data_IF_722989241187
#
_entry.id   IF_722989241187
#
_cell.length_a   1.000
_cell.length_b   1.000
_cell.length_c   1.000
_cell.angle_alpha   90.00
_cell.angle_beta   90.00
_cell.angle_gamma   90.00
#
_symmetry.space_group_name_H-M   'P 1'
#
loop_
_entity.id
_entity.type
_entity.pdbx_description
1 polymer ?
#
# COMPACT_ATOMS: atom_id res chain seq x y z
N UNK A 1 -19.84 10.07 11.23
CA UNK A 1 -18.87 9.06 10.86
C UNK A 1 -17.41 9.51 10.30
N UNK A 2 -16.55 9.93 11.03
CA UNK A 2 -15.26 10.64 10.29
C UNK A 2 -14.68 9.74 9.39
N UNK A 3 -14.40 10.26 8.03
CA UNK A 3 -14.17 10.41 6.95
C UNK A 3 -12.38 9.39 7.59
N UNK A 4 -12.34 8.35 7.24
CA UNK A 4 -10.94 7.71 6.99
C UNK A 4 -10.24 8.83 6.53
N UNK A 5 -8.87 8.90 6.90
CA UNK A 5 -7.58 10.00 6.40
C UNK A 5 -6.87 8.43 5.68
N UNK A 6 -6.01 9.25 4.94
CA UNK A 6 -5.11 8.27 3.84
C UNK A 6 -4.65 7.81 4.38
N UNK A 7 -3.68 8.51 5.84
CA UNK A 7 -3.10 7.32 6.49
C UNK A 7 -3.10 6.47 7.44
N UNK A 8 -4.66 6.63 7.70
CA UNK A 8 -5.72 5.41 8.78
C UNK A 8 -5.95 3.84 7.33
N UNK A 9 -5.79 4.22 6.10
CA UNK A 9 -5.98 3.56 5.03
C UNK A 9 -4.66 2.37 4.71
N UNK A 10 -3.47 3.65 5.27
CA UNK A 10 -2.18 2.65 5.37
C UNK A 10 -1.70 2.10 6.44
N UNK A 11 -2.67 2.20 7.38
CA UNK A 11 -2.32 1.44 8.68
C UNK A 11 -3.61 0.42 8.51
N UNK A 12 -4.30 0.21 7.88
CA UNK A 12 -5.42 -0.95 7.67
C UNK A 12 -4.77 -1.98 6.64
N UNK A 13 -3.75 -1.19 5.66
CA UNK A 13 -3.13 -2.24 4.75
C UNK A 13 -1.39 -3.11 5.54
N UNK A 14 -1.35 -2.22 6.08
CA UNK A 14 -0.34 -2.95 6.80
C UNK A 14 -1.02 -4.11 7.61
N UNK A 15 -1.92 -3.93 8.64
CA UNK A 15 -2.55 -4.73 9.53
C UNK A 15 -2.92 -6.05 8.32
N UNK A 16 -3.12 -5.38 7.41
CA UNK A 16 -3.84 -6.54 6.01
C UNK A 16 -3.16 -7.90 5.97
N UNK A 17 -1.53 -7.28 6.09
CA UNK A 17 -0.21 -8.10 6.23
C UNK A 17 -0.20 -9.32 6.40
N UNK A 18 -1.24 -9.66 7.87
CA UNK A 18 -1.28 -11.02 8.76
C UNK A 18 0.15 -11.24 9.42
N UNK A 19 0.56 -9.70 9.91
CA UNK A 19 2.20 -10.34 10.41
C UNK A 19 3.42 -10.07 9.68
N UNK A 20 3.39 -9.75 8.67
CA UNK A 20 4.03 -9.65 7.39
C UNK A 20 4.54 -8.71 7.39
N UNK A 21 5.35 -8.07 6.46
CA UNK A 21 5.89 -6.45 6.41
C UNK A 21 5.42 -6.40 4.71
N UNK A 22 5.45 -4.56 4.67
CA UNK A 22 5.57 -4.96 3.09
C UNK A 22 6.58 -4.04 2.48
N UNK A 23 7.27 -4.61 1.24
CA UNK A 23 8.47 -3.97 0.44
C UNK A 23 7.96 -2.43 0.07
N UNK A 24 8.19 -1.30 -0.05
CA UNK A 24 8.61 -0.34 -1.00
C UNK A 24 7.33 0.02 -2.04
N UNK A 25 7.87 -1.04 -3.02
CA UNK A 25 6.94 -0.95 -3.87
C UNK A 25 5.61 -1.87 -3.49
N UNK A 26 5.16 -2.57 -3.00
CA UNK A 26 3.85 -3.52 -2.42
C UNK A 26 3.46 -2.73 -1.79
N UNK A 27 3.89 -1.60 -0.56
CA UNK A 27 2.89 -0.82 -0.22
C UNK A 27 2.56 0.37 -0.80
N UNK A 28 3.47 0.97 -2.32
CA UNK A 28 2.77 1.89 -3.44
C UNK A 28 1.83 1.18 -3.97
N UNK A 29 2.13 -0.15 -4.39
CA UNK A 29 0.90 -0.74 -5.26
C UNK A 29 0.04 -1.04 -4.80
N UNK A 30 0.10 -1.77 -3.54
CA UNK A 30 -1.42 -2.02 -2.83
C UNK A 30 -2.61 -0.64 -2.84
N UNK A 31 -1.67 0.35 -2.34
CA UNK A 31 -2.71 1.28 -2.04
C UNK A 31 -3.04 2.17 -3.20
N UNK A 32 -2.30 2.28 -4.34
CA UNK A 32 -2.96 2.85 -5.68
C UNK A 32 -4.15 1.58 -6.42
N UNK A 33 -3.94 0.14 -5.60
CA UNK A 33 -4.83 -0.42 -6.65
C UNK A 33 -6.32 -0.41 -5.77
N UNK A 34 -5.66 -0.11 -4.55
CA UNK A 34 -6.98 0.47 -3.88
C UNK A 34 -7.73 1.32 -4.03
N UNK A 35 -7.06 2.69 -4.44
CA UNK A 35 -7.78 3.66 -5.01
C UNK A 35 -8.44 3.45 -6.36
N UNK A 36 -8.13 2.62 -7.60
CA UNK A 36 -8.45 2.47 -8.46
C UNK A 36 -9.65 1.29 -8.73
N UNK A 37 -9.69 0.79 -7.89
CA UNK A 37 -10.97 -0.05 -7.40
C UNK A 37 -11.79 -0.16 -6.89
N UNK A 38 -11.58 0.68 -5.53
CA UNK A 38 -12.57 1.24 -5.07
C UNK A 38 -12.54 2.99 -4.64
N UNK A 39 -12.84 3.63 -5.43
CA UNK A 39 -12.55 5.26 -5.45
C UNK A 39 -13.51 6.04 -4.61
N UNK A 40 -14.49 5.80 -4.99
CA UNK A 40 -15.42 5.69 -3.66
C UNK A 40 -15.63 5.76 -2.23
N UNK A 41 -14.82 4.46 -1.96
CA UNK A 41 -14.50 3.95 -0.51
C UNK A 41 -13.46 4.81 0.22
N UNK A 42 -12.23 5.54 -0.59
CA UNK A 42 -11.65 5.96 -0.22
C UNK A 42 -11.56 7.54 -0.55
N UNK A 43 -11.98 7.99 -1.28
CA UNK A 43 -12.57 9.37 -1.40
C UNK A 43 -11.50 10.27 -2.23
N UNK A 44 -11.78 11.64 -2.19
CA UNK A 44 -10.35 12.40 -3.16
C UNK A 44 -9.80 13.02 -2.40
N UNK A 45 -9.39 12.96 -1.31
CA UNK A 45 -8.52 13.19 -0.30
C UNK A 45 -7.33 12.14 -0.52
N UNK A 46 -7.24 11.07 -0.66
CA UNK A 46 -6.09 9.91 -1.00
C UNK A 46 -5.18 10.34 -1.47
N UNK A 47 -4.41 9.50 -1.63
CA UNK A 47 -3.14 9.74 -2.52
C UNK A 47 -3.48 9.67 -4.10
N UNK A 48 -2.36 10.76 -4.53
CA UNK A 48 -1.98 10.87 -6.00
C UNK A 48 -1.05 10.13 -7.13
N UNK A 49 -1.45 9.20 -7.22
CA UNK A 49 -0.23 8.53 -8.26
C UNK A 49 0.00 9.27 -9.57
N UNK A 50 1.24 8.98 -9.85
CA UNK A 50 1.78 9.37 -11.21
C UNK A 50 2.66 8.90 -11.69
N UNK A 51 2.67 8.52 -12.65
CA UNK A 51 3.56 7.62 -13.60
C UNK A 51 5.08 7.71 -13.52
N UNK A 52 6.07 6.48 -12.89
CA UNK A 52 7.15 6.72 -12.36
C UNK A 52 8.20 5.86 -12.58
N UNK A 53 9.23 5.64 -12.18
CA UNK A 53 10.40 4.72 -13.11
C UNK A 53 10.01 3.14 -12.87
N UNK A 54 8.89 2.59 -11.86
CA UNK A 54 8.40 1.18 -11.73
C UNK A 54 6.29 1.29 -11.57
N UNK A 55 6.27 2.26 -12.38
CA UNK A 55 4.76 2.59 -12.75
C UNK A 55 4.15 3.66 -11.73
N UNK A 56 2.99 3.44 -10.99
CA UNK A 56 2.17 4.31 -10.21
C UNK A 56 2.85 4.74 -8.82
N UNK A 57 2.74 6.21 -8.62
CA UNK A 57 3.59 6.67 -7.41
C UNK A 57 3.11 7.73 -6.73
N UNK A 58 2.98 7.57 -5.48
CA UNK A 58 2.89 9.02 -5.08
C UNK A 58 4.02 9.01 -4.12
N UNK A 59 5.01 10.18 -3.49
CA UNK A 59 6.18 10.20 -2.53
C UNK A 59 5.37 10.63 -0.93
N UNK A 60 4.06 10.75 -1.18
CA UNK A 60 3.47 11.43 0.18
C UNK A 60 3.37 10.29 0.76
N UNK A 61 3.27 8.82 0.77
CA UNK A 61 3.17 7.66 1.28
C UNK A 61 3.81 7.52 1.91
N UNK A 62 5.26 7.82 1.92
CA UNK A 62 6.54 7.82 2.38
C UNK A 62 6.52 8.66 3.38
N UNK A 63 5.92 9.80 3.03
CA UNK A 63 5.88 11.25 4.48
C UNK A 63 4.19 10.53 4.96
N UNK A 64 3.91 9.82 5.03
CA UNK A 64 2.70 9.33 6.03
C UNK A 64 3.38 8.12 6.41
N UNK A 65 4.29 7.25 5.94
CA UNK A 65 4.82 6.47 6.46
C UNK A 65 5.90 6.58 7.74
N UNK A 66 6.58 7.65 7.29
CA UNK A 66 7.75 8.40 8.26
C UNK A 66 7.17 9.08 9.50
N UNK A 67 5.69 9.59 9.38
CA UNK A 67 5.30 10.55 10.47
C UNK A 67 4.30 9.45 11.36
N UNK A 68 3.83 8.35 10.68
CA UNK A 68 3.53 7.11 11.48
C UNK A 68 4.46 6.39 12.50
N UNK A 69 5.75 6.23 11.75
CA UNK A 69 7.18 5.69 12.52
C UNK A 69 6.92 7.09 13.65
N UNK A 70 7.59 8.03 13.56
CA UNK A 70 7.56 9.08 15.03
C UNK A 70 6.12 9.15 15.65
N UNK A 71 4.86 8.54 15.21
CA UNK A 71 3.65 8.00 16.31
C UNK A 71 3.83 7.11 17.15
N UNK A 72 5.20 5.91 16.40
CA UNK A 72 4.83 4.48 17.15
C UNK A 72 4.07 3.75 16.41
N UNK A 73 3.44 4.14 15.56
CA UNK A 73 2.30 3.27 14.61
C UNK A 73 2.67 2.07 13.80
N UNK A 74 3.76 2.73 13.28
CA UNK A 74 4.61 1.85 11.72
C UNK A 74 5.84 1.94 12.36
N UNK A 75 6.65 0.38 12.08
CA UNK A 75 7.77 0.32 11.98
C UNK A 75 8.35 0.03 10.47
N UNK A 76 9.64 0.79 10.45
CA UNK A 76 10.31 1.24 9.12
C UNK A 76 11.64 0.02 9.54
N UNK A 77 12.00 -0.78 8.65
CA UNK A 77 13.33 -1.76 8.94
C UNK A 77 13.65 -1.96 7.61
N UNK A 78 15.08 -1.78 7.74
CA UNK A 78 15.99 -2.47 6.75
C UNK A 78 17.03 -3.62 7.38
N UNK A 79 16.22 -4.69 7.26
CA UNK A 79 16.84 -5.87 7.46
C UNK A 79 18.35 -6.14 6.95
N UNK A 80 19.20 -6.53 7.83
CA UNK A 80 20.56 -6.98 7.20
C UNK A 80 20.79 -7.40 6.09
N UNK A 81 21.28 -6.68 4.99
CA UNK A 81 21.37 -7.52 3.99
C UNK A 81 20.46 -7.57 2.94
N UNK A 82 19.18 -6.60 3.30
CA UNK A 82 18.78 -6.17 2.52
C UNK A 82 18.83 -4.67 2.19
N UNK A 83 18.27 -3.87 0.63
CA UNK A 83 18.61 -3.33 -0.28
C UNK A 83 17.54 -2.24 0.44
N UNK A 84 16.50 -2.74 0.68
CA UNK A 84 15.32 -1.45 0.64
C UNK A 84 14.88 -2.10 2.57
N UNK A 85 13.59 -1.10 2.58
CA UNK A 85 12.83 -1.03 3.87
C UNK A 85 11.86 -1.79 4.30
N UNK A 86 11.54 -2.53 4.59
CA UNK A 86 10.05 -2.77 5.51
C UNK A 86 9.56 -2.08 6.15
N UNK A 87 7.82 -2.12 5.65
CA UNK A 87 6.93 -1.36 6.79
C UNK A 87 6.20 -2.48 7.24
N UNK A 88 5.78 -2.23 8.76
CA UNK A 88 5.08 -2.81 9.30
C UNK A 88 4.47 -2.40 10.61
N UNK A 89 3.45 -2.79 11.15
CA UNK A 89 2.79 -2.19 12.10
C UNK A 89 3.48 -2.60 13.61
N UNK A 90 3.25 -1.47 14.43
CA UNK A 90 4.19 -1.93 15.93
C UNK A 90 2.54 -2.43 16.59
N UNK A 91 3.19 -2.90 18.01
CA UNK A 91 2.08 -3.05 18.99
C UNK A 91 0.68 -2.15 18.93
N UNK A 92 1.54 -0.59 18.91
CA UNK A 92 0.74 0.59 19.06
C UNK A 92 -0.25 0.87 17.81
N UNK A 93 0.60 0.44 16.59
CA UNK A 93 -0.29 0.63 15.69
C UNK A 93 -1.51 -0.35 15.19
N UNK A 94 -0.93 -1.66 15.43
CA UNK A 94 -1.87 -2.65 15.76
C UNK A 94 -3.35 -2.63 16.36
N UNK A 95 -2.98 -1.63 17.44
CA UNK A 95 -4.17 -1.32 18.58
C UNK A 95 -5.30 -0.63 17.91
N UNK A 96 -4.59 0.73 17.86
CA UNK A 96 -4.85 1.51 16.34
C UNK A 96 -6.23 1.09 15.91
N UNK A 97 -5.25 0.06 14.73
CA UNK A 97 -6.06 -0.76 13.51
C UNK A 97 -7.18 -1.36 13.97
N UNK A 98 -6.99 -1.85 15.44
CA UNK A 98 -8.46 -2.42 16.04
C UNK A 98 -9.55 -1.29 16.23
N UNK A 99 -9.45 0.21 16.88
CA UNK A 99 -10.06 0.66 16.68
C UNK A 99 -10.89 1.26 15.57
N UNK A 100 -9.63 1.74 14.47
CA UNK A 100 -10.96 1.96 13.34
C UNK A 100 -11.74 0.93 12.68
N UNK A 101 -11.19 -0.40 12.69
CA UNK A 101 -11.98 -1.26 12.57
C UNK A 101 -13.23 -1.97 12.77
N UNK A 102 -14.05 -1.17 13.76
CA UNK A 102 -15.12 -1.43 15.04
C UNK A 102 -15.62 -0.15 13.83
N UNK A 103 -15.64 0.72 12.90
CA UNK A 103 -16.02 1.22 12.42
C UNK A 103 -15.76 0.91 10.58
N UNK A 104 -15.12 0.14 10.75
CA UNK A 104 -15.00 -0.53 9.40
C UNK A 104 -15.91 -1.46 8.49
N UNK A 105 -16.54 -1.66 7.71
CA UNK A 105 -17.39 -2.45 6.77
C UNK A 105 -16.73 -3.98 6.77
N UNK A 106 -17.50 -5.35 7.33
CA UNK A 106 -16.45 -6.50 6.88
C UNK A 106 -16.37 -6.56 5.45
N UNK A 107 -17.45 -6.35 4.90
CA UNK A 107 -16.43 -6.28 3.72
C UNK A 107 -15.69 -5.38 3.11
N UNK A 108 -15.48 -3.83 3.25
CA UNK A 108 -13.75 -3.41 3.10
C UNK A 108 -12.84 -4.21 3.68
N UNK A 109 -13.16 -5.05 5.23
CA UNK A 109 -11.76 -5.69 5.36
C UNK A 109 -11.25 -6.76 5.07
N UNK A 110 -12.44 -7.77 4.43
CA UNK A 110 -12.30 -8.86 3.86
C UNK A 110 -11.24 -8.49 2.29
N UNK A 111 -12.07 -7.14 1.63
CA UNK A 111 -11.35 -6.76 0.57
C UNK A 111 -9.90 -6.33 0.23
N UNK A 112 -9.35 -5.41 1.77
CA UNK A 112 -8.16 -5.40 2.28
C UNK A 112 -7.47 -6.42 2.22
N UNK A 113 -7.61 -7.37 2.92
CA UNK A 113 -6.96 -8.75 3.09
C UNK A 113 -6.61 -9.40 2.05
N UNK A 114 -8.01 -9.80 0.93
CA UNK A 114 -7.54 -10.32 -0.40
C UNK A 114 -6.60 -9.28 -1.25
N UNK A 115 -6.99 -8.23 -1.06
CA UNK A 115 -6.12 -7.16 -2.16
C UNK A 115 -4.70 -7.43 -1.36
N UNK A 116 -4.19 -7.52 -0.12
CA UNK A 116 -2.88 -7.52 0.28
C UNK A 116 -2.18 -8.65 -0.01
N UNK A 117 -3.52 -9.60 0.52
CA UNK A 117 -2.63 -11.22 0.11
C UNK A 117 -2.07 -11.61 -1.00
N UNK A 118 -2.99 -10.99 -2.37
CA UNK A 118 -2.67 -10.65 -3.52
C UNK A 118 -1.61 -10.06 -4.09
N UNK A 119 -1.04 -9.07 -3.77
CA UNK A 119 -0.07 -8.11 -3.82
C UNK A 119 0.77 -9.04 -3.47
N UNK A 120 1.22 -9.56 -1.89
CA UNK A 120 2.31 -10.41 -1.34
C UNK A 120 2.41 -11.80 -1.63
N UNK A 121 1.88 -12.66 -2.58
CA UNK A 121 1.78 -13.89 -3.24
C UNK A 121 3.02 -13.51 -4.70
N UNK A 122 2.79 -12.09 -4.79
CA UNK A 122 3.21 -12.01 -6.38
C UNK A 122 4.98 -11.40 -6.28
N UNK A 123 5.32 -11.48 -6.88
CA UNK A 123 7.21 -11.74 -7.20
C UNK A 123 6.92 -9.87 -7.94
N UNK A 124 8.06 -9.31 -7.65
CA UNK A 124 8.05 -7.64 -8.21
C UNK A 124 7.79 -7.41 -9.61
N UNK A 125 8.08 -8.40 -10.65
CA UNK A 125 8.12 -8.57 -12.24
C UNK A 125 6.57 -8.55 -12.53
N UNK A 126 6.16 -9.75 -11.83
CA UNK A 126 4.55 -10.39 -12.53
C UNK A 126 3.74 -9.03 -11.90
N UNK A 127 4.04 -8.65 -10.31
CA UNK A 127 2.76 -7.52 -9.91
C UNK A 127 2.98 -6.21 -11.17
N UNK A 128 4.21 -5.94 -11.46
CA UNK A 128 4.42 -4.58 -12.16
C UNK A 128 3.45 -4.79 -13.97
N UNK A 129 3.95 -5.88 -13.90
CA UNK A 129 3.88 -6.70 -15.42
C UNK A 129 2.39 -6.15 -15.57
N UNK A 130 1.11 -7.03 -14.30
CA UNK A 130 0.10 -6.97 -14.34
C UNK A 130 -0.55 -5.03 -14.62
N UNK A 131 -0.20 -4.90 -13.26
CA UNK A 131 -0.27 -3.05 -13.21
C UNK A 131 -0.15 -2.30 -14.86
N UNK A 132 0.94 -2.91 -15.78
CA UNK A 132 1.04 -2.28 -17.18
C UNK A 132 0.18 -2.49 -17.74
N UNK A 133 -0.14 -3.51 -17.77
CA UNK A 133 -1.31 -4.57 -18.58
C UNK A 133 -2.80 -3.48 -18.23
N UNK A 134 -3.01 -3.32 -17.12
CA UNK A 134 -4.33 -2.86 -16.61
C UNK A 134 -4.31 -1.31 -16.77
N UNK A 135 -3.19 -0.99 -16.52
CA UNK A 135 -3.09 0.66 -16.44
C UNK A 135 -2.07 1.58 -17.19
N UNK A 136 -1.97 0.93 -18.45
CA UNK A 136 -0.89 1.48 -19.25
C UNK A 136 -0.36 2.97 -19.28
N UNK A 137 -1.44 4.09 -19.02
CA UNK A 137 -0.80 5.55 -18.73
C UNK A 137 0.38 5.19 -17.26
N UNK A 138 0.42 4.50 -16.89
CA UNK A 138 1.61 4.65 -15.67
C UNK A 138 2.68 4.00 -16.19
N UNK A 139 2.56 3.38 -17.38
CA UNK A 139 4.51 3.22 -17.98
C UNK A 139 5.21 4.17 -18.82
N UNK A 140 4.70 5.24 -18.93
CA UNK A 140 5.01 6.35 -19.75
C UNK A 140 6.62 7.00 -19.44
N UNK A 141 6.85 6.64 -17.88
CA UNK A 141 8.32 6.90 -17.27
C UNK A 141 8.72 6.02 -16.61
N UNK A 142 8.39 4.46 -17.02
CA UNK A 142 8.97 2.89 -16.67
C UNK A 142 10.84 2.75 -16.70
N UNK A 143 11.26 2.89 -16.43
CA UNK A 143 12.84 1.86 -16.82
C UNK A 143 12.60 0.83 -16.69
N UNK A 144 11.21 -0.56 -16.38
CA UNK A 144 11.17 -1.57 -16.91
C UNK A 144 11.42 -2.39 -17.64
N UNK A 145 12.26 -3.26 -18.14
CA UNK A 145 12.42 -3.49 -19.05
C UNK A 145 12.32 -5.16 -19.89
N UNK A 146 10.88 -5.76 -19.01
CA UNK A 146 10.23 -6.81 -18.96
C UNK A 146 9.13 -6.73 -19.65
N UNK A 147 9.69 -8.01 -21.02
CA UNK A 147 8.59 -8.47 -22.19
C UNK A 147 6.82 -7.98 -21.44
N UNK A 148 6.14 -7.32 -22.55
CA UNK A 148 4.73 -7.76 -21.89
C UNK A 148 3.86 -8.79 -22.83
N UNK A 149 4.13 -9.64 -22.47
CA UNK A 149 3.46 -11.41 -23.20
C UNK A 149 2.06 -11.01 -24.01
#
# INVERSE_FOLDING_TARGET
MDQLQKRDWLLLILDSAEGRSLSPVQLQKTLFLLKEKAPNVVGDGFYNFIPYNYGPFDAAIYSDAEALQAENLVAISAPTGQRWKNYSLTQQGADTVRRLKENLNTQHADYLRKLVGWVLAKDFNTLLRWIYTQYPRYRKNSVFQGELS
#
